data_IF_327251286207
#
_entry.id   IF_327251286207
#
_cell.length_a   1.000
_cell.length_b   1.000
_cell.length_c   1.000
_cell.angle_alpha   90.00
_cell.angle_beta   90.00
_cell.angle_gamma   90.00
#
_symmetry.space_group_name_H-M   'P 1'
#
loop_
_entity.id
_entity.type
_entity.pdbx_description
1 polymer ?
#
# COMPACT_ATOMS: atom_id res chain seq x y z
N UNK A 1 -18.75 2.44 -7.82
CA UNK A 1 -17.83 1.19 -6.70
C UNK A 1 -16.83 1.73 -5.84
N UNK A 2 -17.37 1.55 -4.66
CA UNK A 2 -16.59 2.17 -3.48
C UNK A 2 -14.92 1.32 -3.45
N UNK A 3 -14.17 1.39 -3.17
CA UNK A 3 -12.42 1.71 -3.53
C UNK A 3 -12.14 0.85 -1.74
N UNK A 4 -11.35 0.03 -2.09
CA UNK A 4 -10.66 -0.58 -0.85
C UNK A 4 -9.67 -0.46 -0.50
N UNK A 5 -8.78 0.15 0.13
CA UNK A 5 -7.48 0.36 0.79
C UNK A 5 -6.88 -0.78 1.16
N UNK A 6 -5.89 -0.73 0.68
CA UNK A 6 -4.48 -2.19 1.15
C UNK A 6 -3.50 -1.49 1.23
N UNK A 7 -2.25 -1.80 1.93
CA UNK A 7 -1.15 -2.00 2.32
C UNK A 7 -0.46 -3.31 2.25
N UNK A 8 0.58 -3.28 1.78
CA UNK A 8 1.57 -4.49 1.53
C UNK A 8 3.07 -3.88 1.68
N UNK A 9 4.03 -5.04 2.22
CA UNK A 9 5.15 -4.64 2.61
C UNK A 9 6.19 -5.92 1.57
N UNK A 10 6.80 -4.82 0.29
CA UNK A 10 8.25 -5.89 -0.02
C UNK A 10 8.90 -4.43 -0.97
N UNK A 11 10.79 -4.52 -0.28
CA UNK A 11 10.81 -5.95 0.45
C UNK A 11 10.23 -5.47 2.01
N UNK A 12 10.72 -6.39 2.67
CA UNK A 12 10.18 -6.03 4.03
C UNK A 12 10.83 -4.76 5.06
N UNK A 13 9.27 -3.96 5.79
CA UNK A 13 9.58 -2.81 6.06
C UNK A 13 9.16 -1.67 5.19
N UNK A 14 9.25 -1.85 3.61
CA UNK A 14 8.59 -0.91 2.61
C UNK A 14 7.40 -1.05 2.32
N UNK A 15 6.69 -0.39 2.87
CA UNK A 15 5.32 -0.47 2.55
C UNK A 15 4.88 0.35 1.15
N UNK A 16 3.89 -0.39 0.87
CA UNK A 16 3.02 0.16 -0.82
C UNK A 16 1.73 -0.09 0.02
N UNK A 17 1.12 0.88 -1.16
CA UNK A 17 -0.62 1.25 -0.54
C UNK A 17 -1.10 1.13 -1.88
N UNK A 18 -2.58 0.21 -2.21
CA UNK A 18 -3.22 1.05 -3.14
C UNK A 18 -4.36 0.67 -3.26
N UNK A 19 -5.32 0.66 -4.24
CA UNK A 19 -6.73 0.56 -4.21
C UNK A 19 -7.21 -0.15 -5.03
N UNK A 20 -8.30 -0.72 -4.05
CA UNK A 20 -8.89 -1.86 -5.39
C UNK A 20 -10.43 -2.23 -4.95
N UNK A 21 -11.12 -2.78 -5.66
CA UNK A 21 -12.67 -3.44 -5.45
C UNK A 21 -12.74 -4.25 -4.71
N UNK A 22 -11.95 -5.13 -4.97
CA UNK A 22 -11.91 -6.26 -3.67
C UNK A 22 -10.55 -6.72 -2.99
N UNK A 23 -10.09 -7.70 -2.26
CA UNK A 23 -8.49 -8.40 -2.18
C UNK A 23 -8.81 -9.22 -3.26
N UNK A 24 -9.51 -10.05 -3.36
CA UNK A 24 -8.88 -10.65 -4.98
C UNK A 24 -8.01 -10.28 -6.01
N UNK A 25 -8.63 -8.80 -6.42
CA UNK A 25 -7.84 -8.29 -7.22
C UNK A 25 -6.34 -7.69 -7.04
N UNK A 26 -6.29 -7.30 -5.51
CA UNK A 26 -5.14 -6.69 -4.93
C UNK A 26 -4.12 -8.33 -5.57
N UNK A 27 -4.57 -9.72 -4.76
CA UNK A 27 -3.85 -10.89 -5.29
C UNK A 27 -3.33 -10.92 -6.29
N UNK A 28 -4.14 -10.52 -6.88
CA UNK A 28 -4.20 -10.73 -8.83
C UNK A 28 -3.01 -9.58 -9.52
N UNK A 29 -3.03 -8.35 -8.43
CA UNK A 29 -2.09 -7.80 -9.10
C UNK A 29 -0.51 -7.50 -8.34
N UNK A 30 -0.62 -8.47 -7.06
CA UNK A 30 1.07 -8.93 -6.43
C UNK A 30 1.15 -9.91 -6.95
N UNK A 31 0.48 -11.18 -7.83
CA UNK A 31 1.12 -12.30 -8.45
C UNK A 31 1.63 -11.45 -9.47
N UNK A 32 1.10 -10.34 -10.01
CA UNK A 32 1.50 -10.32 -11.91
C UNK A 32 2.79 -9.01 -11.50
N UNK A 33 3.08 -8.44 -10.26
CA UNK A 33 4.14 -7.38 -9.89
C UNK A 33 5.01 -8.39 -9.30
N UNK A 34 4.90 -9.41 -8.71
CA UNK A 34 5.91 -10.04 -7.90
C UNK A 34 5.67 -11.55 -7.92
N UNK A 35 6.05 -11.91 -9.48
CA UNK A 35 5.84 -13.35 -9.52
C UNK A 35 6.28 -14.88 -8.93
N UNK A 36 7.68 -14.46 -8.86
CA UNK A 36 9.03 -15.34 -7.92
C UNK A 36 8.76 -15.00 -6.25
N UNK A 37 7.88 -13.71 -5.57
CA UNK A 37 7.75 -13.60 -4.20
C UNK A 37 6.97 -13.40 -3.98
N UNK A 38 5.71 -13.38 -4.45
CA UNK A 38 4.70 -13.53 -3.96
C UNK A 38 4.01 -13.88 -3.14
N UNK A 39 4.48 -15.19 -2.83
CA UNK A 39 4.59 -15.24 -1.31
C UNK A 39 4.81 -15.23 -0.17
N UNK A 40 5.96 -14.20 0.10
CA UNK A 40 6.81 -13.63 0.76
C UNK A 40 6.08 -12.61 0.71
N UNK A 41 5.18 -11.89 -0.20
CA UNK A 41 4.33 -10.42 -0.33
C UNK A 41 2.86 -10.45 0.71
N UNK A 42 2.05 -11.85 0.30
CA UNK A 42 0.78 -11.79 0.38
C UNK A 42 0.91 -11.99 2.10
N UNK A 43 1.50 -12.30 2.82
CA UNK A 43 1.15 -12.48 4.38
C UNK A 43 1.15 -10.68 5.03
N UNK A 44 1.94 -9.94 4.30
CA UNK A 44 1.97 -8.49 4.82
C UNK A 44 1.00 -7.88 4.25
N UNK A 45 -0.20 -7.99 3.28
CA UNK A 45 -1.40 -7.98 2.52
C UNK A 45 -2.09 -7.44 4.10
N UNK A 46 -2.64 -6.38 4.03
CA UNK A 46 -3.86 -5.89 4.86
C UNK A 46 -4.43 -5.13 4.08
N UNK A 47 -5.95 -5.36 4.55
CA UNK A 47 -6.80 -3.80 4.35
C UNK A 47 -6.81 -2.76 5.12
N UNK A 48 -7.03 -1.23 4.99
CA UNK A 48 -6.71 -0.43 5.49
C UNK A 48 -8.04 0.39 5.72
N UNK A 49 -8.65 1.19 6.36
CA UNK A 49 -9.66 1.68 6.96
C UNK A 49 -9.56 3.10 6.24
N UNK A 50 -8.15 3.91 6.22
CA UNK A 50 -7.81 4.75 4.98
C UNK A 50 -6.22 5.00 5.26
N UNK A 51 -6.00 6.15 4.30
CA UNK A 51 -4.67 6.26 3.74
C UNK A 51 -3.46 6.91 5.45
N UNK A 52 -2.25 6.56 5.43
CA UNK A 52 -2.24 6.68 6.23
C UNK A 52 -1.14 8.72 6.07
N UNK A 53 -1.66 9.68 7.00
CA UNK A 53 -1.84 10.50 7.04
C UNK A 53 -0.13 11.52 6.09
N UNK A 54 0.99 10.70 6.44
CA UNK A 54 2.18 11.11 5.45
C UNK A 54 1.86 10.38 4.00
N UNK A 55 0.80 9.64 3.84
CA UNK A 55 0.66 9.19 1.85
C UNK A 55 0.52 10.43 1.18
N UNK A 56 0.02 11.29 1.43
CA UNK A 56 -0.30 12.51 0.83
C UNK A 56 0.12 13.74 0.84
N UNK A 57 0.99 14.08 2.18
CA UNK A 57 1.31 15.24 2.47
C UNK A 57 2.84 14.53 2.21
N UNK A 58 3.21 15.26 0.65
CA UNK A 58 4.65 15.56 0.24
C UNK A 58 5.35 16.45 0.57
N UNK A 59 6.52 17.03 0.86
CA UNK A 59 7.07 18.24 0.73
C UNK A 59 7.25 18.64 -0.70
N UNK A 60 8.00 19.74 -0.97
CA UNK A 60 8.47 20.15 -1.99
C UNK A 60 9.57 19.38 -2.61
N UNK A 61 9.94 18.35 -1.56
CA UNK A 61 11.34 17.72 -2.35
C UNK A 61 10.54 16.40 -2.29
N UNK A 62 9.03 15.76 -2.12
CA UNK A 62 8.57 14.68 -2.17
C UNK A 62 8.80 13.83 -1.19
N UNK A 63 9.10 14.78 0.21
CA UNK A 63 9.75 13.16 1.15
C UNK A 63 7.99 13.16 2.00
N UNK A 64 7.85 12.39 2.77
CA UNK A 64 6.51 12.29 3.67
C UNK A 64 6.89 13.22 5.16
N UNK A 65 5.80 14.04 4.81
CA UNK A 65 5.40 15.21 6.40
C UNK A 65 5.25 14.43 7.08
N UNK A 66 5.60 14.77 8.81
CA UNK A 66 4.97 13.92 9.99
C UNK A 66 4.09 14.94 10.26
N UNK A 67 2.91 13.96 10.62
CA UNK A 67 1.33 14.28 11.11
C UNK A 67 1.32 15.58 11.58
N UNK A 68 0.89 16.81 11.34
CA UNK A 68 0.92 17.78 12.34
C UNK A 68 1.95 19.10 11.99
N UNK A 69 2.61 19.02 10.42
CA UNK A 69 2.83 20.52 10.34
C UNK A 69 2.19 21.19 9.18
N UNK A 70 1.31 22.18 9.70
CA UNK A 70 0.72 22.83 8.63
C UNK A 70 1.85 24.41 8.49
#
# INVERSE_FOLDING_TARGET
MELRKFRYEFPPMEAHFLEAPTPKAVVEFIKRTYPHNWDEVLPSMVEIDDWPRFWKTLDQDGRPLPPNKR
#
